data_IF_646390209073
#
_entry.id   IF_646390209073
#
_cell.length_a   1.000
_cell.length_b   1.000
_cell.length_c   1.000
_cell.angle_alpha   90.00
_cell.angle_beta   90.00
_cell.angle_gamma   90.00
#
_symmetry.space_group_name_H-M   'P 1'
#
loop_
_entity.id
_entity.type
_entity.pdbx_description
1 polymer ?
#
# COMPACT_ATOMS: atom_id res chain seq x y z
N UNK A 1 -39.48 -61.73 -1.60
CA UNK A 1 -38.02 -61.98 -0.80
C UNK A 1 -37.38 -61.02 -1.34
N UNK A 2 -36.67 -60.18 0.05
CA UNK A 2 -35.84 -59.04 -0.05
C UNK A 2 -34.82 -59.32 0.07
N UNK A 3 -33.13 -59.22 -1.13
CA UNK A 3 -32.22 -59.89 -1.03
C UNK A 3 -31.52 -58.76 -0.42
N UNK A 4 -30.89 -59.00 0.73
CA UNK A 4 -30.19 -58.21 1.72
C UNK A 4 -28.65 -57.96 0.57
N UNK A 5 -28.25 -57.11 0.61
CA UNK A 5 -27.19 -56.87 -0.19
C UNK A 5 -26.17 -56.51 1.43
N UNK A 6 -24.70 -58.14 1.00
CA UNK A 6 -23.98 -57.76 1.99
C UNK A 6 -22.64 -56.47 2.18
N UNK A 7 -22.66 -56.29 3.20
CA UNK A 7 -21.49 -54.93 3.29
C UNK A 7 -20.43 -55.04 2.34
N UNK A 8 -19.82 -54.62 1.52
CA UNK A 8 -18.35 -54.91 1.21
C UNK A 8 -17.37 -54.59 1.94
N UNK A 9 -16.49 -55.15 2.14
CA UNK A 9 -15.67 -55.63 2.87
C UNK A 9 -14.54 -54.07 2.87
N UNK A 10 -14.64 -53.38 3.38
CA UNK A 10 -13.88 -52.04 3.32
C UNK A 10 -12.55 -52.29 3.25
N UNK A 11 -11.37 -52.39 2.85
CA UNK A 11 -10.26 -52.13 3.11
C UNK A 11 -9.81 -51.37 3.79
N UNK A 12 -9.50 -51.61 5.30
CA UNK A 12 -9.00 -50.55 5.96
C UNK A 12 -7.99 -49.82 5.94
N UNK A 13 -6.41 -50.39 5.41
CA UNK A 13 -5.23 -50.07 4.73
C UNK A 13 -5.60 -48.92 3.63
N UNK A 14 -6.61 -49.65 2.65
CA UNK A 14 -6.38 -48.19 1.56
C UNK A 14 -7.06 -47.24 1.78
N UNK A 15 -8.47 -47.16 2.81
CA UNK A 15 -8.89 -46.06 3.31
C UNK A 15 -8.25 -45.16 4.19
N UNK A 16 -6.91 -46.05 4.75
CA UNK A 16 -5.83 -45.06 5.92
C UNK A 16 -5.17 -44.29 5.11
N UNK A 17 -4.49 -44.73 3.92
CA UNK A 17 -3.76 -44.62 2.78
C UNK A 17 -4.58 -43.38 2.09
N UNK A 18 -5.52 -43.60 1.59
CA UNK A 18 -6.88 -42.18 1.04
C UNK A 18 -6.64 -41.23 1.68
N UNK A 19 -6.98 -41.06 3.02
CA UNK A 19 -6.85 -40.64 4.39
C UNK A 19 -5.67 -39.61 4.19
N UNK A 20 -4.75 -39.97 4.56
CA UNK A 20 -3.43 -39.49 4.90
C UNK A 20 -3.17 -38.78 3.44
N UNK A 21 -3.28 -39.10 2.39
CA UNK A 21 -2.91 -38.52 0.90
C UNK A 21 -3.54 -37.10 1.31
N UNK A 22 -4.73 -37.01 0.73
CA UNK A 22 -6.01 -35.80 0.84
C UNK A 22 -5.53 -34.93 2.35
N UNK A 23 -4.96 -35.35 3.64
CA UNK A 23 -4.37 -34.65 4.52
C UNK A 23 -3.40 -34.32 4.22
N UNK A 24 -2.59 -34.70 3.40
CA UNK A 24 -1.03 -33.55 3.09
C UNK A 24 -1.72 -32.67 1.91
N UNK A 25 -2.52 -33.05 0.83
CA UNK A 25 -3.11 -32.12 -0.01
C UNK A 25 -3.58 -31.22 0.64
N UNK A 26 -4.58 -31.48 1.12
CA UNK A 26 -5.23 -29.89 2.29
C UNK A 26 -3.99 -29.32 2.80
N UNK A 27 -3.01 -29.85 3.82
CA UNK A 27 -1.96 -29.12 4.36
C UNK A 27 -1.02 -27.96 3.32
N UNK A 28 -1.05 -28.83 2.27
CA UNK A 28 0.19 -28.28 0.68
C UNK A 28 -0.66 -27.17 0.60
N UNK A 29 -1.97 -27.46 0.04
CA UNK A 29 -2.99 -25.90 -0.16
C UNK A 29 -2.88 -24.89 0.66
N UNK A 30 -2.78 -25.13 1.84
CA UNK A 30 -2.78 -24.36 2.83
C UNK A 30 -1.93 -23.48 3.54
N UNK A 31 -0.96 -24.23 3.41
CA UNK A 31 0.68 -23.40 3.03
C UNK A 31 0.89 -22.84 2.19
N UNK A 32 0.33 -23.30 0.98
CA UNK A 32 0.14 -22.22 -0.73
C UNK A 32 -0.43 -20.92 -0.68
N UNK A 33 -1.70 -21.15 0.19
CA UNK A 33 -2.22 -19.83 0.43
C UNK A 33 -1.78 -19.14 1.23
N UNK A 34 -1.43 -19.22 2.16
CA UNK A 34 -0.37 -18.67 3.70
C UNK A 34 0.77 -17.95 2.82
N UNK A 35 0.92 -19.06 2.06
CA UNK A 35 2.30 -18.03 1.07
C UNK A 35 2.07 -16.55 0.18
N UNK A 36 1.41 -17.36 -0.53
CA UNK A 36 0.32 -16.48 -1.07
C UNK A 36 -0.17 -14.63 -0.68
N UNK A 37 -0.42 -15.15 0.39
CA UNK A 37 -1.15 -14.18 1.13
C UNK A 37 0.24 -12.89 1.68
N UNK A 38 0.86 -13.90 1.94
CA UNK A 38 2.52 -13.23 2.53
C UNK A 38 2.89 -12.27 1.85
N UNK A 39 2.87 -12.92 0.33
CA UNK A 39 3.61 -11.97 -0.97
C UNK A 39 3.04 -11.37 -1.23
N UNK A 40 1.64 -11.44 -1.24
CA UNK A 40 0.57 -9.91 -1.24
C UNK A 40 0.70 -8.41 -0.35
N UNK A 41 0.96 -9.28 0.58
CA UNK A 41 0.69 -8.39 2.25
C UNK A 41 2.41 -7.34 1.99
N UNK A 42 3.43 -8.12 1.89
CA UNK A 42 4.35 -7.41 1.42
C UNK A 42 4.73 -6.13 0.38
N UNK A 43 3.84 -7.22 -0.96
CA UNK A 43 4.03 -6.15 -2.12
C UNK A 43 3.15 -4.85 -1.64
N UNK A 44 1.98 -5.03 -0.55
CA UNK A 44 1.37 -3.84 -0.29
C UNK A 44 2.19 -2.72 0.87
N UNK A 45 2.77 -3.38 1.43
CA UNK A 45 3.38 -2.45 2.33
C UNK A 45 4.63 -1.98 1.76
N UNK A 46 5.43 -2.66 0.79
CA UNK A 46 6.38 -1.94 -0.11
C UNK A 46 5.69 -0.53 -0.38
N UNK A 47 4.16 -0.41 -1.92
CA UNK A 47 4.14 0.11 -2.24
C UNK A 47 3.53 1.61 -1.38
N UNK A 48 3.08 1.36 0.15
CA UNK A 48 2.82 2.50 1.27
C UNK A 48 4.41 2.99 1.24
N UNK A 49 5.34 1.87 1.48
CA UNK A 49 6.57 2.85 2.14
C UNK A 49 6.49 3.83 0.88
N UNK A 50 6.98 2.93 -0.68
CA UNK A 50 6.89 4.26 -1.92
C UNK A 50 6.21 5.28 -1.94
N UNK A 51 5.22 5.36 -1.25
CA UNK A 51 3.75 6.32 -1.19
C UNK A 51 4.66 7.44 -0.23
N UNK A 52 4.45 6.96 0.87
CA UNK A 52 5.42 7.60 2.31
C UNK A 52 6.60 8.36 1.85
N UNK A 53 7.27 7.77 1.26
CA UNK A 53 9.00 8.52 0.95
C UNK A 53 8.63 9.52 -0.41
N UNK A 54 7.61 9.04 -0.97
CA UNK A 54 7.20 10.47 -2.24
C UNK A 54 6.47 11.81 -1.55
N UNK A 55 5.84 11.56 -0.30
CA UNK A 55 5.49 12.67 0.50
C UNK A 55 6.06 13.57 0.85
N UNK A 56 7.46 12.36 1.52
CA UNK A 56 8.22 13.00 2.54
C UNK A 56 8.87 13.84 1.81
N UNK A 57 9.01 13.52 0.43
CA UNK A 57 10.20 14.26 -0.55
C UNK A 57 9.48 15.79 -1.09
N UNK A 58 7.89 15.27 -1.87
CA UNK A 58 7.02 15.97 -2.27
C UNK A 58 6.85 17.63 -0.93
N UNK A 59 6.92 17.26 0.44
CA UNK A 59 6.47 18.32 1.94
C UNK A 59 7.69 19.37 1.41
N UNK A 60 9.17 18.47 1.16
CA UNK A 60 10.47 19.11 1.40
C UNK A 60 10.37 19.97 -0.05
N UNK A 61 10.06 19.52 -1.30
CA UNK A 61 10.23 20.05 -2.79
C UNK A 61 8.96 21.53 -2.31
N UNK A 62 7.54 21.15 -1.87
CA UNK A 62 6.75 22.14 -1.89
C UNK A 62 7.03 23.18 -1.37
N UNK A 63 7.32 22.86 -0.12
CA UNK A 63 8.08 24.09 0.69
C UNK A 63 8.92 25.10 0.21
N UNK A 64 10.17 24.24 -0.11
CA UNK A 64 11.29 25.11 -0.79
C UNK A 64 10.61 25.44 -2.05
N UNK A 65 9.67 25.15 -2.88
CA UNK A 65 9.49 25.90 -4.02
C UNK A 65 8.49 27.04 -3.51
N UNK A 66 7.52 26.58 -2.88
CA UNK A 66 6.44 28.00 -2.34
C UNK A 66 7.13 29.29 -1.79
N UNK A 67 8.03 29.26 -1.40
CA UNK A 67 8.89 30.80 -1.03
C UNK A 67 10.03 31.16 -1.82
N UNK A 68 10.87 30.02 -2.41
CA UNK A 68 11.90 30.60 -3.20
C UNK A 68 11.30 31.24 -4.75
N UNK A 69 10.38 30.45 -5.65
CA UNK A 69 10.21 30.51 -6.56
C UNK A 69 8.86 31.41 -6.47
N UNK A 70 7.91 31.26 -5.61
CA UNK A 70 6.75 32.14 -5.45
C UNK A 70 6.54 33.54 -4.35
N UNK A 71 7.33 32.97 -3.31
CA UNK A 71 7.70 34.21 -2.31
C UNK A 71 6.21 34.08 -1.39
N UNK A 72 5.74 33.15 -1.61
CA UNK A 72 4.27 33.22 -0.66
C UNK A 72 4.22 33.10 0.52
N UNK A 73 3.36 33.68 1.88
CA UNK A 73 3.49 33.84 2.90
C UNK A 73 2.12 33.84 3.46
N UNK A 74 1.89 33.31 4.83
CA UNK A 74 0.70 33.13 5.39
C UNK A 74 -0.44 32.10 5.24
N UNK A 75 -1.33 33.05 4.58
CA UNK A 75 -2.81 31.77 3.72
C UNK A 75 -2.47 31.62 2.44
N UNK A 76 -1.58 32.45 1.61
CA UNK A 76 -1.41 31.52 0.49
C UNK A 76 -0.18 30.50 0.88
N UNK A 77 0.48 30.33 1.31
CA UNK A 77 0.93 28.96 1.87
C UNK A 77 0.74 28.07 2.23
N UNK A 78 -0.49 28.29 2.94
CA UNK A 78 -1.56 27.40 3.19
C UNK A 78 -1.98 26.99 2.18
N UNK A 79 -2.27 28.01 1.18
CA UNK A 79 -3.56 27.23 -0.04
C UNK A 79 -2.48 26.63 -0.64
N UNK A 80 -0.97 27.09 -1.08
CA UNK A 80 -0.10 25.99 -1.66
C UNK A 80 0.06 24.98 -1.13
N UNK A 81 -0.03 24.81 0.24
CA UNK A 81 0.19 23.46 0.98
C UNK A 81 -0.75 22.62 0.16
N UNK A 82 -1.53 23.06 0.31
CA UNK A 82 -3.13 22.02 0.11
C UNK A 82 -3.15 21.47 -1.36
N UNK A 83 -2.85 22.42 -2.34
CA UNK A 83 -3.00 22.38 -3.57
C UNK A 83 -1.53 21.44 -4.02
N UNK A 84 -0.64 21.12 -3.53
CA UNK A 84 0.99 20.74 -3.69
C UNK A 84 0.46 19.27 -3.10
N UNK A 85 -0.39 19.35 -2.30
CA UNK A 85 -0.60 18.17 -1.40
C UNK A 85 -1.64 16.95 -1.89
N UNK A 86 -2.51 17.60 -2.65
CA UNK A 86 -3.61 17.10 -3.70
C UNK A 86 -3.36 17.05 -4.80
N UNK A 87 -2.65 17.70 -5.74
CA UNK A 87 -1.71 17.25 -7.30
C UNK A 87 -0.57 16.49 -7.21
N UNK A 88 0.50 16.71 -6.39
CA UNK A 88 1.46 15.67 -6.58
C UNK A 88 1.35 14.03 -6.82
N UNK A 89 0.11 13.88 -5.20
CA UNK A 89 0.38 12.32 -5.64
C UNK A 89 -0.38 11.83 -6.78
N UNK A 90 -1.15 12.60 -7.32
CA UNK A 90 -1.98 11.84 -8.63
C UNK A 90 -0.57 11.93 -9.93
N UNK A 91 0.12 12.88 -9.46
CA UNK A 91 1.65 13.44 -10.44
C UNK A 91 2.57 11.96 -10.47
N UNK A 92 2.74 11.74 -8.85
CA UNK A 92 3.67 10.64 -8.65
C UNK A 92 3.42 9.11 -8.94
N UNK A 93 1.94 9.20 -8.15
CA UNK A 93 1.33 7.63 -8.90
C UNK A 93 1.48 7.33 -10.48
N UNK A 94 0.90 8.09 -10.82
CA UNK A 94 0.75 8.07 -12.55
C UNK A 94 1.91 8.13 -13.41
N UNK A 95 3.10 9.15 -13.37
CA UNK A 95 4.44 9.19 -13.64
C UNK A 95 5.50 9.10 -12.86
N UNK A 96 5.69 8.31 -11.65
CA UNK A 96 7.00 7.96 -11.04
C UNK A 96 6.92 6.58 -11.06
N UNK A 97 5.52 6.27 -10.27
CA UNK A 97 5.83 4.69 -9.77
C UNK A 97 4.91 4.15 -10.72
N UNK A 98 4.12 4.46 -12.10
CA UNK A 98 3.18 3.97 -12.97
C UNK A 98 2.87 2.52 -12.51
N UNK A 99 2.36 3.01 -11.60
CA UNK A 99 1.30 1.96 -10.95
C UNK A 99 0.01 1.07 -11.89
N UNK A 100 0.00 0.12 -12.34
CA UNK A 100 -0.73 -0.56 -13.31
C UNK A 100 -1.95 -0.31 -12.70
N UNK A 101 -3.13 0.60 -13.59
CA UNK A 101 -4.35 0.54 -13.20
C UNK A 101 -5.26 -0.40 -12.28
N UNK A 102 -4.96 -1.17 -11.50
CA UNK A 102 -5.72 -2.16 -10.47
C UNK A 102 -7.11 -1.10 -9.78
N UNK A 103 -8.52 -1.05 -10.75
CA UNK A 103 -9.14 -0.62 -10.21
C UNK A 103 -9.70 -1.04 -8.49
N UNK A 104 -9.12 -2.25 -8.06
CA UNK A 104 -9.27 -2.43 -6.68
C UNK A 104 -8.40 -1.94 -5.85
N UNK A 105 -7.27 -1.29 -6.47
CA UNK A 105 -6.20 -1.15 -5.66
C UNK A 105 -6.73 0.63 -5.54
N UNK A 106 -6.81 1.41 -6.90
CA UNK A 106 -7.46 2.53 -7.27
C UNK A 106 -8.38 3.61 -6.13
N UNK A 107 -8.04 3.53 -4.65
CA UNK A 107 -8.86 4.32 -3.86
C UNK A 107 -8.25 5.13 -3.27
N UNK A 108 -8.98 5.97 -3.45
CA UNK A 108 -8.77 7.65 -3.55
C UNK A 108 -8.45 7.28 -1.74
N UNK A 109 -8.58 7.14 -0.81
CA UNK A 109 -8.35 6.93 0.64
C UNK A 109 -7.37 6.41 0.49
N UNK A 110 -6.32 5.22 0.11
CA UNK A 110 -5.20 4.63 -0.22
C UNK A 110 -4.14 5.38 -0.41
N UNK A 111 -4.52 6.12 -1.43
CA UNK A 111 -3.80 7.16 -1.96
C UNK A 111 -3.24 8.33 -0.92
N UNK A 112 -4.49 8.70 -0.71
CA UNK A 112 -4.42 9.92 0.41
C UNK A 112 -3.99 9.98 1.91
N UNK A 113 -4.23 8.99 2.02
CA UNK A 113 -3.97 8.31 3.50
C UNK A 113 -2.63 8.11 4.43
N UNK A 114 -1.85 7.40 3.14
CA UNK A 114 -0.18 7.43 3.39
C UNK A 114 0.48 8.82 3.70
N UNK A 115 1.28 8.75 4.76
CA UNK A 115 1.90 9.86 4.86
C UNK A 115 1.88 11.82 4.75
N UNK A 116 0.32 11.64 4.98
CA UNK A 116 -0.23 12.67 5.86
C UNK A 116 0.61 13.52 6.61
N UNK A 117 0.81 13.15 7.86
CA UNK A 117 1.70 13.91 8.93
C UNK A 117 2.92 14.40 8.50
N UNK A 118 3.18 13.36 7.94
CA UNK A 118 4.98 13.69 7.32
C UNK A 118 5.32 14.94 6.20
N UNK A 119 4.26 14.86 5.28
CA UNK A 119 3.98 15.85 4.64
C UNK A 119 4.45 17.37 5.42
N UNK A 120 2.99 17.20 5.43
CA UNK A 120 2.70 18.39 6.51
C UNK A 120 3.98 18.62 7.42
N UNK A 121 4.76 18.11 7.80
CA UNK A 121 5.62 18.68 9.39
C UNK A 121 6.72 18.98 8.06
N UNK A 122 6.94 18.48 7.22
CA UNK A 122 8.38 18.43 6.49
C UNK A 122 8.49 19.71 5.90
N UNK A 123 6.83 20.11 5.00
CA UNK A 123 6.53 21.15 4.59
C UNK A 123 6.97 22.51 5.20
N UNK A 124 6.24 22.18 6.69
CA UNK A 124 6.40 23.29 7.57
C UNK A 124 7.93 23.61 7.92
N UNK A 125 9.27 22.57 8.24
CA UNK A 125 9.91 22.66 8.23
C UNK A 125 10.97 23.29 7.61
N UNK A 126 11.13 22.79 6.16
CA UNK A 126 11.44 22.99 5.12
C UNK A 126 11.10 24.63 4.32
N UNK A 127 9.93 24.90 4.90
CA UNK A 127 9.75 26.47 4.65
C UNK A 127 9.68 27.29 5.46
N UNK A 128 9.78 27.19 6.89
CA UNK A 128 10.69 27.90 7.87
C UNK A 128 11.90 28.53 7.74
N UNK A 129 12.79 26.86 7.42
CA UNK A 129 14.14 26.94 7.50
C UNK A 129 14.54 27.93 6.17
N UNK A 130 13.72 28.05 5.05
CA UNK A 130 13.93 28.65 3.92
C UNK A 130 13.35 30.14 4.04
N UNK A 131 12.29 30.70 5.09
CA UNK A 131 12.16 31.61 5.10
C UNK A 131 12.62 32.47 6.01
N UNK A 132 13.48 31.56 6.78
CA UNK A 132 14.69 32.27 7.89
C UNK A 132 15.83 32.22 7.28
N UNK A 133 16.14 31.95 6.24
CA UNK A 133 17.56 32.09 5.41
C UNK A 133 17.13 32.98 4.32
N UNK A 134 15.72 33.20 3.47
CA UNK A 134 15.90 34.47 2.79
C UNK A 134 15.49 35.42 3.44
N UNK A 135 15.30 35.43 5.03
CA UNK A 135 15.18 37.14 5.79
C UNK A 135 16.36 37.15 6.37
N UNK A 136 17.48 36.12 6.64
CA UNK A 136 18.51 36.68 7.05
C UNK A 136 19.24 37.74 6.48
#
# INVERSE_FOLDING_TARGET
>A
MVKKKRPKKVDIRKKRKKLIKLRKERIDDHVKEKKGKESALDIRLNQQAKLYWSRAVTGVLGGITARLLLGLIGWWMFLWMIVFWFLFPFFASFFIFKFEYSKEEWNWKKIISPGLGIYFFLFMISTTITHTLLTL
#
